data_IF_256468446824
#
_entry.id   IF_256468446824
#
_cell.length_a   1.000
_cell.length_b   1.000
_cell.length_c   1.000
_cell.angle_alpha   90.00
_cell.angle_beta   90.00
_cell.angle_gamma   90.00
#
_symmetry.space_group_name_H-M   'P 1'
#
loop_
_entity.id
_entity.type
_entity.pdbx_description
1 polymer ?
#
# COMPACT_ATOMS: atom_id res chain seq x y z
N UNK A 1 2.75 12.50 -7.11
CA UNK A 1 1.50 13.32 -8.05
C UNK A 1 2.47 13.01 -9.13
N UNK A 2 1.18 12.39 -9.97
CA UNK A 2 1.49 12.29 -11.55
C UNK A 2 0.28 13.49 -12.50
N UNK A 3 0.76 14.45 -12.73
CA UNK A 3 0.16 15.75 -13.68
C UNK A 3 0.36 15.58 -15.18
N UNK A 4 -1.10 15.15 -15.85
CA UNK A 4 -0.76 15.55 -17.40
C UNK A 4 -1.88 16.55 -17.91
N UNK A 5 -1.73 16.74 -19.25
CA UNK A 5 -2.98 17.82 -19.94
C UNK A 5 -1.44 18.80 -20.04
N UNK A 6 -2.16 20.05 -20.32
CA UNK A 6 -2.41 21.61 -20.06
C UNK A 6 -2.16 22.02 -19.12
N UNK A 7 -0.95 21.54 -18.15
CA UNK A 7 -0.39 21.64 -16.76
C UNK A 7 -0.33 23.36 -16.33
N UNK A 8 -0.91 24.31 -16.12
CA UNK A 8 -1.06 25.26 -15.50
C UNK A 8 -0.45 25.28 -13.84
N UNK A 9 0.94 26.16 -13.99
CA UNK A 9 1.69 26.55 -13.14
C UNK A 9 1.14 26.96 -11.69
N UNK A 10 -0.02 27.68 -11.83
CA UNK A 10 -0.60 27.92 -10.91
C UNK A 10 -1.70 27.11 -9.92
N UNK A 11 -1.02 25.83 -9.76
CA UNK A 11 -1.50 24.74 -8.92
C UNK A 11 -1.76 24.82 -7.59
N UNK A 12 -1.91 25.44 -6.43
CA UNK A 12 -1.43 25.21 -5.14
C UNK A 12 -1.54 23.63 -4.30
N UNK A 13 -0.27 23.46 -4.19
CA UNK A 13 -0.04 22.07 -3.52
C UNK A 13 -0.04 21.97 -2.44
N UNK A 14 0.11 23.45 -1.75
CA UNK A 14 0.26 23.88 0.19
C UNK A 14 -0.10 22.61 1.05
N UNK A 15 -1.44 22.38 0.86
CA UNK A 15 -2.01 21.69 1.42
C UNK A 15 -1.20 19.95 1.51
N UNK A 16 -0.11 19.52 0.32
CA UNK A 16 0.07 18.10 0.60
C UNK A 16 1.40 18.54 1.23
N UNK A 17 1.87 19.66 1.78
CA UNK A 17 3.51 19.96 2.26
C UNK A 17 3.06 20.19 3.18
N UNK A 18 1.99 19.93 4.09
CA UNK A 18 2.08 19.92 5.98
C UNK A 18 2.49 18.53 6.30
N UNK A 19 3.39 18.77 7.00
CA UNK A 19 4.48 17.61 7.59
C UNK A 19 3.38 17.03 8.74
N UNK A 20 2.52 17.43 9.42
CA UNK A 20 1.14 17.10 10.16
C UNK A 20 0.81 15.33 9.62
N UNK A 21 0.36 15.41 8.08
CA UNK A 21 0.09 14.75 7.06
C UNK A 21 0.86 13.20 7.07
N UNK A 22 2.10 13.47 7.71
CA UNK A 22 3.59 12.39 6.90
C UNK A 22 3.94 12.00 8.21
N UNK A 23 4.25 10.64 8.10
CA UNK A 23 5.44 10.26 9.11
C UNK A 23 6.88 10.81 9.36
N UNK A 24 7.37 11.54 10.51
CA UNK A 24 8.46 12.15 11.02
C UNK A 24 9.85 11.22 10.32
N UNK A 25 9.47 10.22 9.66
CA UNK A 25 11.01 9.79 9.05
C UNK A 25 10.78 10.10 7.51
N UNK A 26 9.61 10.53 6.95
CA UNK A 26 9.37 10.89 5.75
C UNK A 26 10.32 12.28 5.63
N UNK A 27 11.20 12.03 4.37
CA UNK A 27 12.18 13.27 3.96
C UNK A 27 11.72 13.88 2.95
N UNK A 28 10.79 13.72 1.71
CA UNK A 28 10.18 13.92 0.49
C UNK A 28 8.79 13.57 0.62
N UNK A 29 7.72 14.13 1.55
CA UNK A 29 6.56 13.70 1.81
C UNK A 29 5.99 13.70 0.05
N UNK A 30 6.58 14.47 -0.80
CA UNK A 30 5.65 14.81 -2.10
C UNK A 30 7.01 14.97 -3.44
N UNK A 31 6.50 14.09 -4.65
CA UNK A 31 7.32 14.33 -5.70
C UNK A 31 6.24 14.45 -6.63
N UNK A 32 6.99 15.50 -7.61
CA UNK A 32 5.44 15.78 -8.76
C UNK A 32 5.94 15.44 -10.00
N UNK A 33 5.52 14.47 -10.42
CA UNK A 33 5.80 13.90 -12.19
C UNK A 33 4.80 15.14 -13.25
N UNK A 34 5.75 15.31 -14.24
CA UNK A 34 4.46 16.40 -15.38
C UNK A 34 5.03 15.65 -16.26
N UNK A 35 4.04 15.00 -16.74
CA UNK A 35 4.23 14.62 -17.92
C UNK A 35 3.87 14.99 -19.36
N UNK A 36 4.60 15.38 -19.51
CA UNK A 36 4.76 16.26 -21.46
C UNK A 36 3.74 15.61 -22.44
N UNK A 37 3.23 14.58 -22.78
CA UNK A 37 2.56 13.86 -23.39
C UNK A 37 1.78 14.91 -24.06
N UNK A 38 1.26 15.22 -25.25
CA UNK A 38 0.52 16.04 -26.05
C UNK A 38 -0.86 15.41 -26.27
N UNK A 39 -0.67 13.79 -26.26
CA UNK A 39 -2.08 12.78 -26.15
C UNK A 39 -3.33 13.44 -25.30
N UNK A 40 -2.81 14.00 -24.16
CA UNK A 40 -3.69 14.10 -22.75
C UNK A 40 -3.93 15.18 -23.21
N UNK A 41 -5.42 15.61 -23.71
CA UNK A 41 -6.09 16.60 -23.98
C UNK A 41 -6.67 17.40 -22.82
N UNK A 42 -7.40 16.66 -21.85
CA UNK A 42 -7.69 16.88 -20.71
C UNK A 42 -6.72 16.69 -19.28
N UNK A 43 -6.92 18.01 -18.63
CA UNK A 43 -6.15 18.14 -17.03
C UNK A 43 -6.38 16.98 -16.47
N UNK A 44 -5.28 16.13 -16.02
CA UNK A 44 -5.65 14.93 -14.64
C UNK A 44 -4.35 15.21 -14.14
N UNK A 45 -4.89 15.01 -12.28
CA UNK A 45 -3.65 14.64 -11.41
C UNK A 45 -4.25 13.38 -11.14
N UNK A 46 -3.02 12.65 -10.82
CA UNK A 46 -3.00 11.32 -10.01
C UNK A 46 -2.13 11.23 -8.88
N UNK A 47 -2.51 10.33 -8.06
CA UNK A 47 -2.02 10.15 -6.71
C UNK A 47 -1.38 8.93 -6.38
N UNK A 48 -0.50 8.36 -6.20
CA UNK A 48 0.06 7.09 -5.94
C UNK A 48 1.07 7.44 -4.25
N UNK A 49 0.25 7.11 -3.61
CA UNK A 49 1.05 7.26 -2.28
C UNK A 49 1.03 6.31 -1.04
N UNK A 50 1.59 5.89 -0.40
CA UNK A 50 2.29 4.44 0.49
C UNK A 50 1.45 5.30 1.84
N UNK A 51 0.28 4.51 2.39
CA UNK A 51 -0.50 4.98 3.62
C UNK A 51 -0.52 3.63 4.63
N UNK A 52 -0.95 4.03 5.51
CA UNK A 52 -1.22 2.67 6.92
C UNK A 52 -2.74 2.24 6.54
N UNK A 53 -3.28 3.19 5.75
CA UNK A 53 -5.12 3.00 5.20
C UNK A 53 -5.24 1.76 4.81
N UNK A 54 -4.12 0.62 3.89
CA UNK A 54 -4.50 -0.67 4.22
C UNK A 54 -4.84 -1.67 4.99
N UNK A 55 -3.81 -1.57 6.71
CA UNK A 55 -3.42 -2.00 7.22
C UNK A 55 -4.57 -2.72 8.12
N UNK A 56 -5.51 -2.11 8.38
CA UNK A 56 -6.71 -2.52 9.06
C UNK A 56 -7.62 -3.91 8.57
N UNK A 57 -7.48 -3.57 7.35
CA UNK A 57 -8.04 -4.86 6.24
C UNK A 57 -7.30 -6.16 5.82
N UNK A 58 -5.91 -5.88 5.88
CA UNK A 58 -4.77 -6.69 5.89
C UNK A 58 -4.65 -7.38 7.35
N UNK A 59 -4.87 -6.57 8.75
CA UNK A 59 -4.84 -7.17 9.66
C UNK A 59 -6.08 -8.73 9.96
N UNK A 60 -7.17 -7.74 9.44
CA UNK A 60 -8.84 -8.85 9.24
C UNK A 60 -8.42 -10.02 8.42
N UNK A 61 -7.60 -9.44 7.13
CA UNK A 61 -7.68 -11.23 6.03
C UNK A 61 -6.78 -11.84 7.19
N UNK A 62 -5.73 -11.73 7.34
CA UNK A 62 -4.35 -12.59 8.08
C UNK A 62 -5.06 -13.32 9.42
N UNK A 63 -6.25 -12.69 10.02
CA UNK A 63 -6.56 -13.20 11.59
C UNK A 63 -8.03 -14.32 10.97
N UNK A 64 -8.51 -14.20 9.88
CA UNK A 64 -9.43 -14.76 9.12
C UNK A 64 -8.78 -16.40 8.00
N UNK A 65 -7.56 -15.50 7.74
CA UNK A 65 -6.57 -17.12 7.08
C UNK A 65 -5.70 -18.01 7.83
N UNK A 66 -5.58 -17.34 9.02
CA UNK A 66 -4.30 -18.35 10.22
C UNK A 66 -6.18 -18.95 10.73
N UNK A 67 -6.89 -18.44 11.12
CA UNK A 67 -8.18 -19.64 11.51
C UNK A 67 -8.74 -20.88 10.26
N UNK A 68 -8.34 -20.74 9.21
CA UNK A 68 -8.48 -21.26 8.38
C UNK A 68 -7.52 -22.58 7.99
N UNK A 69 -6.15 -21.74 8.26
CA UNK A 69 -5.52 -22.85 8.24
C UNK A 69 -5.01 -23.39 10.08
N UNK A 70 -5.40 -22.65 10.75
CA UNK A 70 -5.40 -23.50 12.27
C UNK A 70 -6.66 -24.90 12.05
N UNK A 71 -7.60 -24.79 11.25
CA UNK A 71 -8.70 -26.09 11.01
C UNK A 71 -8.59 -26.71 9.82
N UNK A 72 -6.97 -26.62 9.00
CA UNK A 72 -6.78 -27.36 7.77
C UNK A 72 -7.46 -26.83 6.55
N UNK A 73 -8.42 -25.95 6.67
CA UNK A 73 -9.69 -25.97 5.50
C UNK A 73 -8.98 -25.83 4.51
N UNK A 74 -9.46 -26.33 3.27
CA UNK A 74 -9.07 -26.27 2.36
C UNK A 74 -7.68 -26.60 2.01
N UNK A 75 -6.69 -27.06 2.79
CA UNK A 75 -5.45 -26.69 2.45
C UNK A 75 -5.16 -28.00 1.31
N UNK A 76 -5.58 -29.04 1.47
CA UNK A 76 -5.76 -30.18 0.33
C UNK A 76 -5.93 -29.54 -0.84
N UNK A 77 -6.55 -28.28 -1.37
CA UNK A 77 -6.74 -27.55 -2.73
C UNK A 77 -5.01 -27.23 -3.12
N UNK A 78 -4.48 -26.56 -1.87
CA UNK A 78 -2.92 -25.81 -2.05
C UNK A 78 -1.96 -27.50 -2.34
N UNK A 79 -2.14 -28.28 -1.86
CA UNK A 79 -1.37 -28.93 -1.96
C UNK A 79 -1.19 -30.26 -3.26
N UNK A 80 -2.79 -30.15 -3.58
CA UNK A 80 -2.58 -30.57 -4.73
C UNK A 80 -2.13 -29.76 -6.49
N UNK A 81 -1.55 -28.56 -6.21
CA UNK A 81 -0.83 -27.79 -6.72
C UNK A 81 0.81 -27.72 -6.19
N UNK A 82 1.20 -28.67 -5.48
CA UNK A 82 2.32 -28.53 -4.85
C UNK A 82 2.51 -27.72 -3.94
N UNK A 83 1.88 -26.95 -3.33
CA UNK A 83 2.22 -25.90 -2.16
C UNK A 83 2.20 -26.52 -1.22
N UNK A 84 3.56 -26.75 -0.01
CA UNK A 84 3.13 -27.51 1.17
C UNK A 84 2.73 -26.33 2.14
N UNK A 85 2.39 -27.25 3.71
CA UNK A 85 1.97 -26.32 4.65
C UNK A 85 3.12 -25.22 5.44
N UNK A 86 4.25 -26.02 5.28
CA UNK A 86 5.33 -25.31 5.46
C UNK A 86 5.46 -23.60 4.62
N UNK A 87 5.01 -23.63 3.42
CA UNK A 87 5.07 -22.59 2.46
C UNK A 87 3.32 -21.42 2.71
N UNK A 88 2.23 -21.88 3.24
CA UNK A 88 1.51 -21.47 3.82
C UNK A 88 2.15 -20.77 5.27
N UNK A 89 2.33 -21.90 6.12
CA UNK A 89 2.64 -20.96 7.49
C UNK A 89 3.73 -19.78 6.88
N UNK A 90 4.69 -20.18 6.50
CA UNK A 90 6.01 -18.89 6.20
C UNK A 90 5.27 -17.51 5.40
N UNK A 91 4.09 -17.17 4.54
CA UNK A 91 3.53 -17.29 3.96
C UNK A 91 2.59 -15.84 4.84
N UNK A 92 1.95 -16.91 5.79
CA UNK A 92 1.53 -15.66 7.20
C UNK A 92 2.12 -14.88 8.20
N UNK A 93 3.29 -15.91 8.06
CA UNK A 93 4.46 -15.12 9.04
C UNK A 93 4.88 -13.70 8.33
N UNK A 94 4.92 -13.54 7.05
CA UNK A 94 5.33 -12.59 6.59
C UNK A 94 4.44 -11.47 5.99
N UNK A 95 3.08 -11.64 6.02
CA UNK A 95 1.91 -10.97 6.13
C UNK A 95 2.16 -9.77 7.31
N UNK A 96 2.69 -10.91 8.52
CA UNK A 96 2.31 -10.36 9.58
C UNK A 96 3.13 -9.26 10.22
N UNK A 97 4.63 -9.81 9.25
CA UNK A 97 6.22 -8.82 9.46
C UNK A 97 5.56 -7.63 8.40
N UNK A 98 4.50 -7.87 7.65
CA UNK A 98 4.54 -6.44 6.95
C UNK A 98 3.93 -5.85 7.50
N UNK A 99 2.40 -5.78 8.52
CA UNK A 99 1.89 -5.15 9.17
C UNK A 99 2.53 -4.75 10.38
N UNK A 100 3.11 -5.56 11.00
CA UNK A 100 4.19 -5.23 12.25
C UNK A 100 5.51 -3.92 11.69
N UNK A 101 5.46 -3.93 10.79
CA UNK A 101 6.68 -2.90 10.01
C UNK A 101 5.94 -1.34 9.96
N UNK A 102 4.84 -1.99 9.09
CA UNK A 102 4.15 -0.71 8.54
C UNK A 102 3.14 -0.02 10.13
N UNK A 103 3.17 -1.13 11.02
CA UNK A 103 2.75 -0.46 12.30
C UNK A 103 3.61 0.52 13.11
N UNK A 104 4.91 0.07 13.02
CA UNK A 104 6.41 0.81 13.56
C UNK A 104 6.32 2.15 13.21
N UNK A 105 5.34 2.19 12.05
CA UNK A 105 5.96 3.46 11.45
C UNK A 105 4.46 4.49 11.69
N UNK A 106 3.60 3.67 12.70
CA UNK A 106 2.35 5.05 12.93
C UNK A 106 2.61 5.49 14.28
N UNK A 107 4.15 5.57 14.79
CA UNK A 107 4.49 6.47 15.83
C UNK A 107 4.42 7.65 15.68
N UNK A 108 4.08 8.53 16.88
CA UNK A 108 3.76 9.78 17.05
C UNK A 108 4.95 10.91 16.99
#
# INVERSE_FOLDING_TARGET
MIMRGEINENIDLHLFKNHVLYNNKSLNPLEIYIDQNKQFTNNSISMISNCLTPIPTLTHILEKAKLLYSTNAYIYQYNNYGVTHDQIYNSLMYVEQIINSYESLSSE
#
